data_IF_886833298913
#
_entry.id   IF_886833298913
#
_cell.length_a   1.000
_cell.length_b   1.000
_cell.length_c   1.000
_cell.angle_alpha   90.00
_cell.angle_beta   90.00
_cell.angle_gamma   90.00
#
_symmetry.space_group_name_H-M   'P 1'
#
loop_
_entity.id
_entity.type
_entity.pdbx_description
1 polymer ?
#
# COMPACT_ATOMS: atom_id res chain seq x y z
N UNK A 1 23.27 -16.64 6.30
CA UNK A 1 21.89 -16.48 5.53
C UNK A 1 21.49 -16.23 4.26
N UNK A 2 20.84 -17.04 3.71
CA UNK A 2 20.90 -17.04 2.43
C UNK A 2 20.59 -15.46 2.41
N UNK A 3 20.95 -15.13 0.77
CA UNK A 3 21.36 -13.82 0.38
C UNK A 3 19.61 -13.86 -0.31
N UNK A 4 18.22 -12.95 0.35
CA UNK A 4 16.60 -13.17 0.12
C UNK A 4 16.86 -11.72 -1.23
N UNK A 5 15.95 -11.90 -2.49
CA UNK A 5 15.50 -11.17 -3.21
C UNK A 5 14.31 -10.02 -2.47
N UNK A 6 13.32 -11.53 -2.98
CA UNK A 6 11.90 -10.89 -2.06
C UNK A 6 11.48 -10.28 -0.57
N UNK A 7 11.05 -9.26 -0.14
CA UNK A 7 10.66 -9.27 0.91
C UNK A 7 9.57 -8.93 1.03
N UNK A 8 8.56 -8.07 1.95
CA UNK A 8 7.38 -8.85 2.58
C UNK A 8 5.94 -7.75 1.33
N UNK A 9 7.22 -6.64 0.71
CA UNK A 9 6.24 -5.83 -0.22
C UNK A 9 7.23 -5.77 -1.59
N UNK A 10 7.74 -6.08 -2.17
CA UNK A 10 8.59 -7.02 -3.14
C UNK A 10 10.07 -6.44 -3.08
N UNK A 11 11.01 -6.55 -4.09
CA UNK A 11 12.20 -6.03 -4.12
C UNK A 11 12.56 -4.81 -3.28
N UNK A 12 13.28 -4.93 -2.03
CA UNK A 12 13.81 -2.91 -1.74
C UNK A 12 15.01 -3.20 -1.28
N UNK A 13 16.09 -2.01 -1.16
CA UNK A 13 16.74 -1.52 -0.88
C UNK A 13 17.37 -0.57 -1.10
N UNK A 14 18.43 0.16 -0.15
CA UNK A 14 18.96 1.56 -1.23
C UNK A 14 19.53 1.25 -1.90
N UNK A 15 19.35 1.95 -3.27
CA UNK A 15 20.09 2.42 -4.44
C UNK A 15 21.54 1.72 -4.87
N UNK A 16 21.39 1.27 -5.46
CA UNK A 16 23.18 0.99 -5.76
C UNK A 16 23.75 -0.31 -4.46
N UNK A 17 22.62 -0.76 -3.63
CA UNK A 17 23.63 -1.43 -3.08
C UNK A 17 22.46 -3.22 -3.17
N UNK A 18 23.32 -4.62 -2.82
CA UNK A 18 22.26 -5.34 -3.01
C UNK A 18 21.05 -5.50 -2.40
N UNK A 19 19.85 -5.75 -2.71
CA UNK A 19 20.19 -6.30 -3.91
C UNK A 19 19.58 -4.78 -5.10
N UNK A 20 19.11 -4.16 -4.60
CA UNK A 20 18.83 -2.99 -5.95
C UNK A 20 20.40 -2.35 -6.48
N UNK A 21 21.77 -3.69 -7.20
CA UNK A 21 22.52 -2.73 -8.02
C UNK A 21 22.05 -3.65 -9.50
N UNK A 22 22.56 -2.56 -10.48
CA UNK A 22 22.29 -2.53 -11.95
C UNK A 22 21.99 -4.35 -12.52
N UNK A 23 23.02 -4.71 -11.95
CA UNK A 23 23.73 -6.46 -12.59
C UNK A 23 22.39 -7.45 -11.73
N UNK A 24 22.01 -6.92 -10.48
CA UNK A 24 20.85 -7.66 -10.41
C UNK A 24 19.13 -7.61 -10.67
N UNK A 25 18.91 -5.85 -10.92
CA UNK A 25 17.90 -5.54 -11.26
C UNK A 25 17.80 -6.25 -12.57
N UNK A 26 18.33 -5.93 -13.54
CA UNK A 26 18.88 -6.77 -15.23
C UNK A 26 18.28 -8.21 -15.05
N UNK A 27 19.45 -8.91 -13.71
CA UNK A 27 18.64 -10.48 -13.93
C UNK A 27 17.26 -10.69 -13.62
N UNK A 28 16.64 -9.94 -12.91
CA UNK A 28 14.97 -9.75 -12.41
C UNK A 28 14.23 -9.51 -13.44
N UNK A 29 14.71 -8.82 -14.48
CA UNK A 29 14.52 -8.30 -15.96
C UNK A 29 14.40 -10.03 -16.95
N UNK A 30 15.74 -10.64 -16.81
CA UNK A 30 15.66 -11.59 -17.56
C UNK A 30 14.89 -12.83 -17.06
N UNK A 31 14.92 -13.14 -15.33
CA UNK A 31 14.13 -14.10 -14.94
C UNK A 31 13.04 -13.96 -14.99
N UNK A 32 11.78 -13.14 -15.10
CA UNK A 32 10.96 -12.77 -15.49
C UNK A 32 10.59 -12.63 -16.37
N UNK A 33 11.18 -12.53 -17.98
CA UNK A 33 11.17 -12.62 -19.34
C UNK A 33 11.45 -14.13 -19.38
N UNK A 34 12.35 -15.20 -19.07
CA UNK A 34 11.96 -16.38 -19.28
C UNK A 34 10.82 -16.90 -18.67
N UNK A 35 10.49 -16.12 -17.52
CA UNK A 35 9.00 -16.95 -16.88
C UNK A 35 7.42 -16.71 -18.11
N UNK A 36 7.70 -15.24 -18.12
CA UNK A 36 6.63 -15.03 -19.13
C UNK A 36 6.55 -16.50 -20.11
N UNK A 37 7.92 -16.36 -21.29
CA UNK A 37 8.21 -17.28 -22.31
C UNK A 37 7.68 -18.58 -22.15
N UNK A 38 8.08 -19.05 -20.95
CA UNK A 38 7.83 -20.21 -20.70
C UNK A 38 6.18 -20.71 -20.38
N UNK A 39 5.65 -19.61 -20.01
CA UNK A 39 3.96 -19.64 -19.90
C UNK A 39 3.63 -19.33 -21.27
N UNK A 40 2.76 -19.72 -22.14
CA UNK A 40 1.90 -19.26 -23.18
C UNK A 40 1.58 -17.96 -22.81
N UNK A 41 2.00 -16.81 -23.69
CA UNK A 41 1.70 -15.33 -23.20
C UNK A 41 0.39 -15.31 -23.85
N UNK A 42 -0.54 -14.46 -23.41
CA UNK A 42 -1.60 -14.09 -24.07
C UNK A 42 -1.35 -13.39 -25.61
N UNK A 43 -0.24 -13.18 -25.58
CA UNK A 43 0.29 -11.84 -27.19
C UNK A 43 1.31 -13.11 -27.52
N UNK A 44 1.26 -12.56 -28.96
CA UNK A 44 2.08 -13.61 -30.12
C UNK A 44 3.50 -12.61 -29.61
N UNK A 45 3.73 -11.32 -29.37
CA UNK A 45 4.85 -10.76 -28.63
C UNK A 45 4.20 -10.28 -27.29
N UNK A 46 5.40 -10.86 -26.24
CA UNK A 46 4.71 -11.05 -24.95
C UNK A 46 5.64 -9.38 -24.40
N UNK A 47 4.75 -8.64 -23.88
CA UNK A 47 5.16 -7.12 -23.33
C UNK A 47 4.63 -7.14 -21.74
N UNK A 48 6.01 -6.26 -21.12
CA UNK A 48 5.38 -5.60 -19.83
C UNK A 48 5.19 -4.23 -19.91
N UNK A 49 4.44 -3.77 -18.86
CA UNK A 49 4.66 -1.94 -18.70
C UNK A 49 5.66 -1.55 -17.46
N UNK A 50 6.23 -0.72 -17.45
CA UNK A 50 7.05 -0.21 -16.57
C UNK A 50 6.55 1.02 -15.98
N UNK A 51 6.58 1.55 -14.94
CA UNK A 51 6.20 2.23 -14.09
C UNK A 51 6.91 3.07 -13.41
N UNK A 52 7.15 4.48 -12.36
CA UNK A 52 8.21 4.41 -11.88
C UNK A 52 7.43 5.70 -10.81
N UNK A 53 7.82 6.15 -9.55
CA UNK A 53 7.82 6.88 -8.87
C UNK A 53 9.21 8.12 -9.35
N UNK A 54 9.18 9.30 -8.67
CA UNK A 54 9.71 10.40 -8.87
C UNK A 54 11.15 10.62 -8.76
N UNK A 55 12.01 9.17 -7.59
CA UNK A 55 13.28 8.81 -7.19
C UNK A 55 14.08 8.80 -8.71
N UNK A 56 15.35 9.49 -7.89
CA UNK A 56 16.87 9.57 -8.84
C UNK A 56 17.13 8.56 -9.58
N UNK A 57 17.08 7.74 -8.46
CA UNK A 57 17.82 5.97 -8.92
C UNK A 57 16.59 5.42 -10.13
N UNK A 58 15.48 5.15 -10.05
CA UNK A 58 13.95 4.96 -11.08
C UNK A 58 14.67 4.98 -12.47
N UNK A 59 15.68 5.65 -12.91
CA UNK A 59 16.38 5.55 -14.30
C UNK A 59 17.11 4.78 -14.21
N UNK A 60 17.72 4.61 -13.59
CA UNK A 60 18.79 3.56 -13.60
C UNK A 60 18.23 1.85 -13.33
N UNK A 61 17.24 1.70 -12.26
CA UNK A 61 16.35 0.93 -12.60
C UNK A 61 15.70 0.54 -13.19
N UNK A 62 15.43 1.25 -13.85
CA UNK A 62 14.50 1.04 -15.60
C UNK A 62 15.14 0.87 -16.53
N UNK A 63 16.12 0.96 -16.73
CA UNK A 63 17.08 1.03 -17.66
C UNK A 63 17.68 -0.69 -17.69
N UNK A 64 17.55 -1.13 -16.54
CA UNK A 64 18.31 -2.24 -16.09
C UNK A 64 17.61 -3.15 -16.56
N UNK A 65 16.05 -2.76 -15.48
CA UNK A 65 14.60 -3.69 -15.77
C UNK A 65 14.78 -3.61 -17.65
N UNK A 66 14.18 -2.97 -17.94
CA UNK A 66 14.20 -3.34 -19.47
C UNK A 66 15.22 -3.88 -20.16
N UNK A 67 17.02 -3.67 -20.37
CA UNK A 67 17.71 -4.58 -21.18
C UNK A 67 17.52 -5.77 -20.85
N UNK A 68 17.45 -6.04 -19.58
CA UNK A 68 17.08 -7.36 -19.17
C UNK A 68 15.88 -8.11 -19.90
N UNK A 69 14.60 -7.15 -19.85
CA UNK A 69 13.71 -7.86 -20.73
C UNK A 69 13.72 -8.00 -22.07
N UNK A 70 14.10 -7.14 -22.43
CA UNK A 70 14.27 -6.84 -24.06
C UNK A 70 15.57 -8.51 -24.47
N UNK A 71 16.18 -8.61 -23.66
CA UNK A 71 17.57 -9.34 -24.02
C UNK A 71 16.79 -10.75 -23.89
N UNK A 72 15.29 -11.36 -23.37
CA UNK A 72 14.99 -12.07 -22.83
C UNK A 72 13.84 -11.96 -23.97
N UNK A 73 13.93 -11.14 -24.89
CA UNK A 73 12.35 -11.32 -26.28
C UNK A 73 10.90 -10.52 -25.74
N UNK A 74 11.64 -10.12 -24.58
CA UNK A 74 9.98 -9.32 -24.35
C UNK A 74 10.12 -8.04 -24.41
N UNK A 75 9.20 -7.21 -24.93
CA UNK A 75 8.64 -5.87 -25.51
C UNK A 75 8.54 -4.85 -24.00
N UNK A 76 9.03 -3.86 -24.17
CA UNK A 76 8.96 -3.21 -22.85
C UNK A 76 7.79 -1.97 -23.39
N UNK A 77 6.82 -1.53 -22.70
CA UNK A 77 6.18 0.19 -22.46
C UNK A 77 7.07 0.77 -21.44
N UNK A 78 7.31 1.67 -21.54
CA UNK A 78 7.45 2.78 -20.68
C UNK A 78 6.30 3.82 -20.38
N UNK A 79 5.76 3.97 -19.07
CA UNK A 79 4.80 5.05 -18.94
C UNK A 79 5.41 6.41 -18.06
N UNK A 80 6.40 6.39 -17.37
CA UNK A 80 7.09 6.82 -17.32
C UNK A 80 7.11 7.17 -15.44
N UNK A 81 6.98 8.43 -14.77
CA UNK A 81 6.05 7.97 -13.71
C UNK A 81 4.91 8.17 -13.03
N UNK A 82 4.61 7.55 -12.42
CA UNK A 82 2.98 6.96 -12.28
C UNK A 82 2.19 6.13 -11.50
N UNK A 83 1.86 6.30 -10.69
CA UNK A 83 0.80 5.90 -9.20
C UNK A 83 0.99 4.02 -9.50
N UNK A 84 1.66 3.22 -8.21
CA UNK A 84 1.35 2.02 -8.51
C UNK A 84 0.21 1.19 -8.57
N UNK A 85 -1.03 1.47 -8.32
CA UNK A 85 -2.32 1.24 -8.84
C UNK A 85 -2.42 1.15 -10.06
N UNK A 86 -2.14 2.31 -10.87
CA UNK A 86 -1.90 2.67 -12.24
C UNK A 86 -1.03 1.57 -12.83
N UNK A 87 -0.22 1.37 -12.68
CA UNK A 87 -0.08 0.22 -13.11
C UNK A 87 -0.52 -0.79 -13.18
N UNK A 88 -0.90 -1.63 -12.16
CA UNK A 88 -1.44 -2.95 -11.96
C UNK A 88 -3.36 -2.42 -13.46
N UNK A 89 -3.47 -1.33 -12.92
CA UNK A 89 -4.72 -1.10 -13.78
C UNK A 89 -4.38 -0.91 -15.61
N UNK A 90 -2.89 -0.78 -15.94
CA UNK A 90 -2.25 -0.56 -17.33
C UNK A 90 -1.70 -1.73 -17.44
N UNK A 91 -1.80 -2.78 -16.86
CA UNK A 91 -1.04 -4.51 -16.84
C UNK A 91 -2.35 -5.04 -17.68
N UNK A 92 -3.32 -4.76 -16.90
CA UNK A 92 -4.62 -5.19 -17.85
C UNK A 92 -4.94 -4.89 -18.31
N UNK A 93 -5.31 -3.11 -18.61
CA UNK A 93 -6.08 -2.56 -19.68
C UNK A 93 -5.45 -2.70 -21.24
N UNK A 94 -4.00 -2.61 -21.20
CA UNK A 94 -2.69 -3.15 -22.18
C UNK A 94 -2.88 -4.02 -22.47
N UNK A 95 -3.54 -5.20 -21.75
CA UNK A 95 -3.47 -6.84 -21.89
C UNK A 95 -2.21 -7.38 -21.99
N UNK A 96 -1.04 -6.59 -21.13
CA UNK A 96 0.23 -7.15 -20.69
C UNK A 96 0.45 -7.71 -20.13
N UNK A 97 1.78 -9.00 -20.09
CA UNK A 97 1.86 -10.08 -19.54
C UNK A 97 2.28 -9.96 -18.22
N UNK A 98 2.66 -8.31 -17.82
CA UNK A 98 2.99 -8.23 -16.47
C UNK A 98 3.41 -6.45 -16.49
N UNK A 99 2.89 -6.02 -15.60
CA UNK A 99 3.24 -4.87 -14.75
C UNK A 99 4.48 -4.67 -14.10
N UNK A 100 5.50 -3.44 -13.80
CA UNK A 100 6.11 -3.58 -12.83
C UNK A 100 6.22 -2.17 -12.63
N UNK A 101 6.20 -1.99 -10.68
CA UNK A 101 6.32 -0.83 -10.54
C UNK A 101 7.65 0.04 -10.08
N UNK A 102 8.94 0.93 -10.03
CA UNK A 102 9.85 1.07 -9.48
C UNK A 102 9.42 2.09 -8.63
N UNK A 103 9.54 1.38 -7.22
CA UNK A 103 9.31 2.40 -6.09
C UNK A 103 9.45 2.01 -4.68
N UNK A 104 9.96 2.35 -3.72
CA UNK A 104 10.18 2.56 -2.63
C UNK A 104 8.89 2.61 -1.41
N UNK A 105 7.52 3.03 -2.51
CA UNK A 105 6.58 4.10 -1.61
C UNK A 105 6.80 5.11 -0.85
N UNK A 106 6.85 4.64 0.77
CA UNK A 106 6.75 5.53 1.81
C UNK A 106 8.45 6.26 1.86
N UNK A 107 9.55 5.10 1.19
CA UNK A 107 10.34 5.09 2.28
C UNK A 107 11.37 6.25 2.02
N UNK A 108 12.47 6.95 1.98
CA UNK A 108 13.48 8.08 1.43
C UNK A 108 13.79 7.87 0.21
N UNK A 109 14.12 9.10 -0.01
CA UNK A 109 14.73 9.15 -1.91
C UNK A 109 15.70 8.03 -2.28
N UNK A 110 16.52 7.62 -1.55
CA UNK A 110 17.91 6.98 -1.93
C UNK A 110 17.36 5.28 -1.51
N UNK A 111 16.24 5.28 -1.07
CA UNK A 111 15.81 4.02 -1.25
C UNK A 111 15.19 3.82 -2.70
N UNK A 112 14.92 2.43 -3.28
CA UNK A 112 14.25 1.90 -3.90
C UNK A 112 13.59 0.46 -4.41
N UNK A 113 12.79 0.30 -4.54
CA UNK A 113 12.14 -1.36 -5.06
C UNK A 113 11.50 -1.03 -6.13
N UNK A 114 11.32 -2.94 -6.32
CA UNK A 114 10.17 -3.61 -7.41
C UNK A 114 9.17 -4.03 -7.07
N UNK A 115 8.02 -3.72 -7.47
CA UNK A 115 6.91 -4.90 -7.47
C UNK A 115 6.84 -5.17 -8.55
N UNK A 116 6.00 -6.29 -8.81
CA UNK A 116 5.60 -7.16 -10.02
C UNK A 116 3.99 -7.45 -10.24
N UNK A 117 3.45 -6.98 -11.02
CA UNK A 117 1.97 -7.28 -11.23
C UNK A 117 1.54 -8.29 -12.51
N UNK A 118 0.99 -9.08 -12.31
CA UNK A 118 1.13 -10.22 -12.91
C UNK A 118 -0.45 -9.37 -14.44
N UNK A 119 -0.88 -10.23 -15.53
CA UNK A 119 -1.73 -9.68 -15.97
C UNK A 119 -3.38 -9.63 -15.75
N UNK A 120 -3.16 -9.73 -14.81
CA UNK A 120 -4.44 -9.60 -14.11
C UNK A 120 -4.85 -8.32 -13.11
N UNK A 121 -3.25 -7.83 -13.13
CA UNK A 121 -3.14 -6.43 -12.00
C UNK A 121 -2.83 -6.37 -11.00
N UNK A 122 -3.24 -7.70 -10.28
CA UNK A 122 -2.69 -8.18 -9.11
C UNK A 122 -1.38 -8.17 -8.92
N UNK A 123 -0.63 -8.38 -7.70
CA UNK A 123 0.66 -8.48 -7.54
C UNK A 123 0.71 -10.28 -7.52
N UNK A 124 1.91 -10.35 -7.95
CA UNK A 124 2.30 -12.04 -8.12
C UNK A 124 2.65 -12.90 -6.64
N UNK A 125 2.22 -13.75 -6.87
CA UNK A 125 2.06 -15.29 -6.14
C UNK A 125 3.93 -15.48 -5.63
N UNK A 126 3.79 -15.72 -4.06
CA UNK A 126 4.60 -15.62 -3.19
C UNK A 126 5.76 -16.59 -4.03
N UNK A 127 4.85 -17.88 -4.50
CA UNK A 127 5.27 -18.71 -5.64
C UNK A 127 6.67 -18.82 -6.93
N UNK A 128 5.68 -17.88 -7.82
CA UNK A 128 6.38 -16.82 -8.52
C UNK A 128 7.95 -15.65 -7.87
N UNK A 129 7.38 -15.15 -7.04
CA UNK A 129 8.51 -14.30 -6.30
C UNK A 129 9.99 -15.03 -5.85
N UNK A 130 9.60 -16.43 -5.38
CA UNK A 130 11.00 -17.57 -4.96
C UNK A 130 10.77 -18.27 -6.41
N UNK A 131 10.94 -18.17 -7.13
CA UNK A 131 10.98 -18.86 -8.72
C UNK A 131 12.07 -17.96 -9.36
N UNK A 132 11.59 -16.47 -9.48
CA UNK A 132 12.35 -15.20 -10.41
C UNK A 132 13.60 -15.21 -8.92
N UNK A 133 13.30 -15.00 -7.86
CA UNK A 133 14.22 -15.14 -7.09
C UNK A 133 15.62 -16.29 -6.75
N UNK A 134 15.55 -17.80 -7.07
CA UNK A 134 15.75 -18.97 -7.59
C UNK A 134 17.18 -18.78 -9.10
N UNK A 135 16.18 -18.11 -9.79
CA UNK A 135 16.33 -17.77 -11.12
C UNK A 135 17.69 -16.88 -11.39
N UNK A 136 17.29 -15.66 -10.78
CA UNK A 136 18.45 -14.82 -10.60
C UNK A 136 19.70 -14.82 -9.57
N UNK A 137 19.57 -15.79 -8.58
CA UNK A 137 20.31 -16.21 -7.54
C UNK A 137 21.36 -17.50 -8.27
N UNK A 138 21.02 -18.68 -8.66
CA UNK A 138 21.28 -19.67 -8.70
C UNK A 138 20.77 -20.44 -10.23
N UNK A 139 20.72 -19.56 -11.70
CA UNK A 139 20.85 -19.86 -12.64
C UNK A 139 21.60 -19.14 -13.46
N UNK A 140 22.08 -19.77 -15.13
CA UNK A 140 22.74 -19.39 -15.71
C UNK A 140 21.48 -18.57 -16.83
N UNK A 141 21.53 -17.36 -16.58
CA UNK A 141 20.35 -16.38 -17.27
C UNK A 141 20.88 -16.26 -19.04
N UNK A 142 22.33 -16.35 -19.21
CA UNK A 142 23.01 -15.88 -20.30
C UNK A 142 22.37 -17.26 -21.40
N UNK A 143 22.54 -18.06 -20.84
CA UNK A 143 22.11 -19.06 -21.78
C UNK A 143 20.85 -19.41 -22.50
N UNK A 144 19.66 -18.57 -22.05
CA UNK A 144 18.25 -18.38 -22.20
C UNK A 144 18.11 -17.32 -23.04
N UNK A 145 19.41 -16.54 -23.23
CA UNK A 145 18.95 -15.22 -24.15
C UNK A 145 18.35 -15.12 -25.73
N UNK A 146 17.22 -14.11 -25.54
CA UNK A 146 17.02 -14.41 -27.49
C UNK A 146 17.77 -13.98 -28.32
N UNK A 147 17.55 -14.59 -29.43
CA UNK A 147 18.47 -14.66 -30.76
C UNK A 147 18.10 -13.11 -31.12
N UNK A 148 19.30 -12.29 -32.24
CA UNK A 148 19.11 -10.89 -32.19
C UNK A 148 17.83 -10.53 -33.37
N UNK A 149 17.39 -11.52 -34.20
CA UNK A 149 15.83 -11.26 -34.52
C UNK A 149 14.88 -11.84 -33.50
N UNK A 150 14.89 -11.71 -32.25
CA UNK A 150 13.72 -12.02 -31.37
C UNK A 150 14.12 -11.05 -30.30
N UNK A 151 14.93 -10.15 -30.34
CA UNK A 151 15.02 -9.37 -29.39
C UNK A 151 13.73 -8.36 -29.08
N UNK A 152 13.61 -8.22 -27.62
CA UNK A 152 12.33 -6.59 -27.07
C UNK A 152 12.36 -5.61 -27.32
N UNK A 153 11.25 -5.14 -27.87
CA UNK A 153 11.64 -3.54 -28.55
C UNK A 153 11.14 -3.04 -27.44
N UNK A 154 11.19 -1.62 -27.05
CA UNK A 154 11.11 -0.45 -26.00
C UNK A 154 10.25 0.69 -26.63
N UNK A 155 9.17 0.84 -26.41
CA UNK A 155 8.07 1.88 -26.70
C UNK A 155 7.61 2.94 -25.12
N UNK A 156 7.85 4.47 -25.55
CA UNK A 156 7.05 5.15 -24.44
C UNK A 156 5.40 5.08 -24.69
N UNK A 157 4.74 4.91 -23.79
CA UNK A 157 3.69 5.36 -23.86
C UNK A 157 2.98 6.66 -23.09
N UNK A 158 2.63 7.84 -24.05
CA UNK A 158 2.42 8.97 -23.74
C UNK A 158 1.12 9.10 -23.08
N UNK A 159 -0.10 8.43 -23.29
CA UNK A 159 -1.18 8.65 -22.71
C UNK A 159 -1.38 8.03 -21.97
N UNK A 160 -0.79 7.20 -20.78
CA UNK A 160 -0.69 5.83 -20.10
C UNK A 160 -1.48 7.27 -18.88
N UNK A 161 -0.72 8.04 -18.26
CA UNK A 161 -2.15 9.16 -17.18
C UNK A 161 -3.14 9.14 -17.48
N UNK A 162 -3.34 10.06 -18.87
CA UNK A 162 -4.48 10.13 -18.63
C UNK A 162 -5.82 9.26 -19.05
N UNK A 163 -5.64 7.51 -19.39
CA UNK A 163 -5.80 6.60 -19.45
C UNK A 163 -6.31 6.07 -17.70
N UNK A 164 -5.53 6.34 -16.76
CA UNK A 164 -5.38 6.42 -15.73
C UNK A 164 -6.33 7.17 -14.70
N UNK A 165 -6.23 8.67 -15.57
CA UNK A 165 -7.11 9.72 -14.69
C UNK A 165 -8.98 8.97 -14.93
N UNK A 166 -8.97 8.56 -16.50
CA UNK A 166 -10.44 8.15 -16.66
C UNK A 166 -10.55 7.14 -15.60
N UNK A 167 -9.79 6.10 -15.75
CA UNK A 167 -10.06 4.91 -14.39
C UNK A 167 -10.52 5.35 -12.98
N UNK A 168 -9.40 6.39 -12.67
CA UNK A 168 -9.78 6.60 -11.15
C UNK A 168 -11.38 7.26 -10.77
N UNK A 169 -11.43 8.45 -12.11
CA UNK A 169 -12.84 8.81 -11.87
C UNK A 169 -14.08 8.16 -12.21
N UNK A 170 -13.75 7.01 -12.52
CA UNK A 170 -15.07 6.37 -12.80
C UNK A 170 -15.31 5.60 -11.48
N UNK A 171 -14.65 5.62 -10.49
CA UNK A 171 -14.90 5.72 -8.94
C UNK A 171 -15.41 6.08 -8.62
N UNK A 172 -16.05 7.50 -9.05
CA UNK A 172 -16.70 8.60 -8.35
C UNK A 172 -17.75 8.61 -9.17
N UNK A 173 -19.54 8.65 -8.36
CA UNK A 173 -20.44 8.86 -9.19
C UNK A 173 -20.69 9.59 -10.19
N UNK A 174 -21.27 9.61 -11.53
CA UNK A 174 -21.91 10.63 -12.64
C UNK A 174 -23.07 11.35 -12.02
N UNK A 175 -23.36 11.26 -10.81
CA UNK A 175 -24.59 12.10 -10.40
C UNK A 175 -23.90 13.23 -9.76
N UNK A 176 -22.24 12.93 -8.94
CA UNK A 176 -22.00 13.78 -8.15
C UNK A 176 -21.05 14.89 -8.97
N UNK A 177 -20.67 16.09 -8.29
CA UNK A 177 -19.16 16.43 -8.81
C UNK A 177 -18.32 17.28 -7.71
N UNK A 178 -17.20 17.34 -7.64
CA UNK A 178 -16.58 18.36 -6.57
C UNK A 178 -16.74 19.70 -6.05
N UNK A 179 -17.43 20.09 -7.16
CA UNK A 179 -17.90 21.92 -7.12
C UNK A 179 -18.14 22.25 -5.87
N UNK A 180 -17.67 23.25 -5.27
CA UNK A 180 -18.07 23.79 -3.98
C UNK A 180 -16.72 23.35 -2.92
N UNK A 181 -16.11 22.24 -3.33
CA UNK A 181 -15.50 21.57 -2.56
C UNK A 181 -13.92 22.02 -2.74
N UNK A 182 -13.16 22.71 -1.26
CA UNK A 182 -11.83 23.17 -1.85
C UNK A 182 -10.68 21.85 -0.85
N UNK A 183 -10.32 21.32 -1.85
CA UNK A 183 -9.42 20.52 -1.35
C UNK A 183 -8.23 20.62 -1.16
N UNK A 184 -7.44 20.22 0.00
CA UNK A 184 -5.51 20.43 -0.24
C UNK A 184 -5.36 19.26 -0.57
N UNK A 185 -4.07 19.08 -1.71
CA UNK A 185 -4.09 17.67 -1.86
C UNK A 185 -2.09 17.66 -1.75
N UNK A 186 -1.83 17.10 -1.32
CA UNK A 186 -0.38 16.42 -0.64
C UNK A 186 0.27 15.35 -1.39
N UNK A 187 1.06 15.54 -2.77
CA UNK A 187 1.44 14.67 -3.68
C UNK A 187 3.04 13.74 -3.10
N UNK A 188 2.75 14.13 -1.86
CA UNK A 188 4.43 13.85 -1.36
C UNK A 188 5.76 14.15 -2.11
N UNK A 189 5.44 15.03 -3.26
CA UNK A 189 6.56 15.00 -4.60
C UNK A 189 6.78 13.55 -4.99
N UNK A 190 5.56 12.76 -5.30
CA UNK A 190 5.51 11.49 -5.76
C UNK A 190 5.26 10.96 -6.94
N UNK A 191 4.63 9.86 -7.17
CA UNK A 191 4.39 9.62 -8.53
C UNK A 191 2.44 10.32 -8.99
N UNK A 192 1.84 10.56 -8.08
CA UNK A 192 0.64 11.06 -8.27
C UNK A 192 0.70 12.64 -8.86
N UNK A 193 2.28 13.61 -8.53
CA UNK A 193 2.42 14.56 -8.56
C UNK A 193 1.42 15.43 -9.81
N UNK A 194 0.99 14.43 -10.98
CA UNK A 194 0.38 14.92 -12.24
C UNK A 194 -1.30 14.50 -12.00
N UNK A 195 -1.05 13.05 -11.63
CA UNK A 195 -2.32 12.65 -12.14
C UNK A 195 -3.51 13.02 -10.72
N UNK A 196 -3.26 13.05 -9.93
CA UNK A 196 -4.17 13.09 -8.84
C UNK A 196 -4.43 14.87 -8.78
N UNK A 197 -3.72 16.06 -8.89
CA UNK A 197 -4.45 17.63 -9.22
C UNK A 197 -5.07 16.76 -10.29
N UNK A 198 -4.87 16.55 -11.38
CA UNK A 198 -5.62 16.44 -12.99
C UNK A 198 -7.03 16.11 -12.30
N UNK A 199 -7.35 14.90 -11.69
CA UNK A 199 -8.48 14.02 -11.35
C UNK A 199 -9.05 14.65 -10.46
N UNK A 200 -8.72 15.98 -9.25
CA UNK A 200 -9.56 16.25 -8.38
C UNK A 200 -10.25 17.69 -9.16
N UNK A 201 -9.19 18.28 -10.10
CA UNK A 201 -9.84 19.28 -10.92
C UNK A 201 -10.98 19.10 -12.05
N UNK A 202 -10.64 18.02 -12.33
CA UNK A 202 -11.10 17.63 -14.08
C UNK A 202 -12.72 17.31 -13.08
N UNK A 203 -13.30 16.64 -11.52
CA UNK A 203 -14.49 16.56 -11.04
C UNK A 203 -14.81 18.16 -10.02
N UNK A 204 -14.23 18.83 -10.56
CA UNK A 204 -14.86 20.39 -10.02
C UNK A 204 -14.35 20.97 -8.99
N UNK A 205 -13.27 20.20 -8.34
CA UNK A 205 -12.64 20.33 -6.85
C UNK A 205 -11.95 22.06 -7.25
N UNK A 206 -12.04 23.09 -6.08
CA UNK A 206 -10.74 24.02 -5.34
C UNK A 206 -9.69 23.26 -5.15
N UNK A 207 -8.40 22.89 -5.91
CA UNK A 207 -7.30 22.39 -5.24
C UNK A 207 -6.44 22.91 -4.59
N UNK A 208 -5.64 23.24 -4.03
CA UNK A 208 -4.48 23.40 -2.94
C UNK A 208 -3.67 22.35 -3.26
N UNK A 209 -2.38 22.91 -4.02
CA UNK A 209 -1.72 21.71 -3.88
C UNK A 209 -0.56 21.95 -3.07
N UNK A 210 -0.11 20.86 -2.26
CA UNK A 210 1.12 20.93 -1.82
C UNK A 210 2.37 19.43 -2.62
N UNK A 211 3.58 19.55 -2.45
CA UNK A 211 4.39 18.13 -2.86
C UNK A 211 4.17 17.94 -4.38
N UNK A 212 3.68 18.96 -4.93
CA UNK A 212 4.08 18.37 -6.80
C UNK A 212 5.03 19.34 -7.36
N UNK A 213 6.19 19.09 -6.30
CA UNK A 213 7.84 19.41 -7.82
C UNK A 213 8.10 18.56 -7.11
N UNK A 214 8.53 17.25 -7.76
CA UNK A 214 9.43 16.42 -7.73
C UNK A 214 10.91 16.69 -8.28
N UNK A 215 11.74 16.70 -7.70
CA UNK A 215 13.00 17.08 -8.28
C UNK A 215 14.25 15.38 -8.23
N UNK A 216 13.44 14.29 -7.79
CA UNK A 216 14.26 13.18 -7.49
C UNK A 216 14.61 13.12 -6.11
N UNK A 217 14.95 13.79 -5.14
CA UNK A 217 15.43 13.51 -4.12
C UNK A 217 14.74 13.93 -2.54
N UNK A 218 13.29 14.23 -2.84
CA UNK A 218 12.60 15.30 -2.13
C UNK A 218 11.27 14.20 -2.09
N UNK A 219 10.82 13.20 -2.68
CA UNK A 219 9.68 12.27 -2.52
C UNK A 219 9.71 12.04 -1.21
N UNK A 220 8.39 12.04 -0.53
CA UNK A 220 8.24 11.96 1.07
C UNK A 220 9.08 12.66 2.22
N UNK A 221 9.65 13.47 1.43
CA UNK A 221 10.61 14.62 2.40
C UNK A 221 9.41 15.47 3.13
N UNK A 222 9.09 15.43 4.17
CA UNK A 222 8.48 15.74 5.32
C UNK A 222 6.87 16.41 4.66
N UNK A 223 6.69 15.70 3.65
CA UNK A 223 5.21 15.73 2.60
C UNK A 223 5.01 14.38 2.85
N UNK A 224 3.57 14.25 2.17
CA UNK A 224 2.60 13.25 2.07
C UNK A 224 2.33 12.67 3.46
N UNK A 225 1.66 10.66 3.05
CA UNK A 225 0.89 10.38 4.29
C UNK A 225 1.84 10.30 4.98
N UNK A 226 3.21 10.08 5.62
CA UNK A 226 3.93 9.81 6.52
C UNK A 226 3.73 11.04 7.32
N UNK A 227 3.74 12.72 6.68
CA UNK A 227 4.08 13.96 7.54
C UNK A 227 3.08 14.36 7.08
N UNK A 228 1.71 14.19 7.73
CA UNK A 228 0.68 14.96 7.21
C UNK A 228 0.27 16.30 8.22
N UNK A 229 1.30 16.91 8.65
CA UNK A 229 0.93 18.24 9.23
C UNK A 229 1.48 18.98 8.46
N UNK A 230 1.90 19.58 7.14
CA UNK A 230 1.77 20.40 6.55
C UNK A 230 0.61 20.50 5.48
N UNK A 231 -0.02 19.40 5.37
CA UNK A 231 -1.59 19.17 5.07
C UNK A 231 -2.90 19.71 5.57
N UNK A 232 -2.61 19.56 6.93
CA UNK A 232 -3.30 19.95 8.24
C UNK A 232 -3.51 20.98 8.44
N UNK A 233 -2.30 21.76 8.37
CA UNK A 233 -2.11 23.22 8.70
C UNK A 233 -2.42 23.66 7.29
N UNK A 234 -2.25 23.42 6.18
CA UNK A 234 -2.96 24.26 4.93
C UNK A 234 -4.53 23.66 5.20
N UNK A 235 -4.73 22.87 5.27
CA UNK A 235 -6.40 22.64 5.58
C UNK A 235 -7.11 23.79 6.54
N UNK A 236 -6.65 24.03 7.12
CA UNK A 236 -6.95 25.27 8.34
C UNK A 236 -6.77 26.34 7.86
N UNK A 237 -5.70 27.03 7.69
CA UNK A 237 -4.66 28.16 6.88
C UNK A 237 -5.49 28.93 5.58
N UNK A 238 -6.38 27.53 4.65
CA UNK A 238 -6.71 27.74 3.65
C UNK A 238 -8.38 27.60 3.48
N UNK A 239 -8.89 26.91 5.11
CA UNK A 239 -10.38 27.10 4.90
C UNK A 239 -10.63 26.20 4.30
N UNK A 240 -10.05 24.95 4.02
CA UNK A 240 -10.54 24.12 2.71
C UNK A 240 -11.46 23.02 4.00
N UNK A 241 -12.20 22.24 3.09
CA UNK A 241 -13.11 21.58 3.44
C UNK A 241 -12.52 20.02 3.80
N UNK A 242 -11.33 19.55 3.32
CA UNK A 242 -10.74 18.51 3.16
C UNK A 242 -8.80 18.73 2.92
N UNK A 243 -8.75 17.41 3.46
CA UNK A 243 -7.10 17.32 3.40
C UNK A 243 -7.05 16.11 2.99
N UNK A 244 -6.17 15.81 1.49
CA UNK A 244 -5.51 14.55 1.23
C UNK A 244 -3.86 14.19 0.82
N UNK A 245 -3.79 13.66 1.67
CA UNK A 245 -2.26 13.07 1.76
C UNK A 245 -1.95 11.58 0.97
N UNK A 246 -1.29 11.79 -0.37
CA UNK A 246 -0.80 11.02 -0.51
C UNK A 246 0.74 9.86 0.04
N UNK A 247 1.28 9.01 -0.70
CA UNK A 247 2.63 8.63 -0.60
C UNK A 247 3.13 8.37 -2.15
N UNK A 248 4.20 8.67 -1.41
CA UNK A 248 5.31 8.36 -3.10
C UNK A 248 5.03 7.94 -3.85
N UNK A 249 3.91 6.62 -3.97
CA UNK A 249 3.65 5.82 -5.71
C UNK A 249 2.09 6.01 -5.06
N UNK A 250 1.78 6.39 -4.01
CA UNK A 250 0.11 6.62 -4.14
C UNK A 250 -0.67 5.73 -3.71
N UNK A 251 0.03 4.41 -3.17
CA UNK A 251 -1.18 3.29 -2.96
C UNK A 251 -1.66 3.41 -1.90
N UNK A 252 -1.08 4.63 -0.49
CA UNK A 252 -1.95 5.18 0.27
C UNK A 252 -2.07 6.47 0.23
N UNK A 253 -3.21 6.55 1.27
CA UNK A 253 -3.96 8.03 1.59
C UNK A 253 -4.09 8.36 3.25
N UNK A 254 -3.90 9.50 3.50
CA UNK A 254 -4.35 10.18 4.68
C UNK A 254 -5.23 11.49 4.51
N UNK A 255 -5.91 11.21 4.96
CA UNK A 255 -6.97 12.37 4.96
C UNK A 255 -7.12 13.30 6.18
N UNK A 256 -8.03 14.43 6.15
CA UNK A 256 -7.79 15.60 7.22
C UNK A 256 -9.51 16.24 7.01
N UNK A 257 -9.44 16.43 8.37
CA UNK A 257 -11.23 17.08 8.12
C UNK A 257 -10.75 18.44 8.10
N UNK A 258 -11.85 19.32 8.28
CA UNK A 258 -11.89 20.70 7.82
C UNK A 258 -11.22 21.44 9.29
N UNK A 259 -10.94 20.93 10.47
CA UNK A 259 -10.69 21.23 11.48
C UNK A 259 -9.17 21.00 11.63
N UNK A 260 -8.54 20.35 10.72
CA UNK A 260 -7.06 19.59 10.23
C UNK A 260 -7.14 18.36 11.63
N UNK A 261 -8.18 18.06 11.74
CA UNK A 261 -7.74 16.90 12.51
C UNK A 261 -7.42 15.81 10.97
N UNK A 262 -6.49 14.75 11.88
CA UNK A 262 -6.25 13.58 11.01
C UNK A 262 -7.22 12.57 10.93
N UNK A 263 -7.69 12.08 9.81
CA UNK A 263 -8.34 10.70 9.43
C UNK A 263 -7.68 9.70 8.53
N UNK A 264 -7.09 8.68 9.74
CA UNK A 264 -6.14 7.80 9.09
C UNK A 264 -7.22 6.31 8.08
N UNK A 265 -6.25 5.21 8.13
CA UNK A 265 -6.91 4.28 7.04
C UNK A 265 -7.96 3.67 7.86
N UNK A 266 -8.23 3.42 9.14
CA UNK A 266 -9.03 2.69 10.04
C UNK A 266 -10.63 3.68 10.20
N UNK A 267 -10.44 5.11 10.04
CA UNK A 267 -11.82 5.66 10.26
C UNK A 267 -12.09 5.90 8.28
N UNK A 268 -11.37 5.62 7.27
CA UNK A 268 -11.22 5.66 5.99
C UNK A 268 -12.13 4.29 5.80
N UNK A 269 -11.72 2.97 6.76
CA UNK A 269 -12.59 1.93 6.27
C UNK A 269 -13.75 1.70 7.12
N UNK A 270 -13.88 2.51 8.25
CA UNK A 270 -15.16 2.55 9.10
C UNK A 270 -16.12 3.64 7.94
N UNK A 271 -15.90 4.64 7.55
CA UNK A 271 -16.80 5.50 6.82
C UNK A 271 -17.56 4.84 5.64
N UNK A 272 -16.46 4.02 4.87
CA UNK A 272 -16.77 3.60 3.59
C UNK A 272 -17.34 2.24 3.80
N UNK A 273 -16.88 1.47 4.44
CA UNK A 273 -17.90 0.18 5.26
C UNK A 273 -19.38 0.65 5.43
N UNK A 274 -19.48 1.37 6.21
CA UNK A 274 -20.98 2.09 6.78
C UNK A 274 -21.44 1.97 5.61
N UNK A 275 -21.21 2.96 4.41
CA UNK A 275 -21.85 3.89 3.56
C UNK A 275 -22.11 2.76 2.55
N UNK A 276 -21.14 2.07 2.43
CA UNK A 276 -21.23 0.58 1.47
C UNK A 276 -22.26 -0.45 1.56
N UNK A 277 -22.45 -0.64 3.08
CA UNK A 277 -23.50 -1.23 3.24
C UNK A 277 -24.60 -0.64 3.39
N UNK A 278 -25.15 0.02 3.64
CA UNK A 278 -26.10 1.10 3.61
C UNK A 278 -26.53 0.90 1.92
N UNK A 279 -25.62 1.26 1.11
CA UNK A 279 -26.24 0.98 -0.33
C UNK A 279 -26.47 -0.42 -0.79
N UNK A 280 -25.83 -1.21 0.14
CA UNK A 280 -26.21 -2.91 0.10
C UNK A 280 -25.07 -3.44 -1.10
N UNK A 281 -23.81 -2.40 -0.92
CA UNK A 281 -22.41 -3.05 -1.97
C UNK A 281 -21.47 -3.55 -1.28
N UNK A 282 -21.88 -3.97 0.03
CA UNK A 282 -20.96 -4.63 0.71
C UNK A 282 -21.38 -6.06 1.13
N UNK A 283 -20.21 -7.00 0.25
CA UNK A 283 -20.71 -8.25 0.11
C UNK A 283 -20.72 -8.74 1.66
N UNK A 284 -20.95 -10.13 2.25
CA UNK A 284 -20.98 -10.62 3.54
C UNK A 284 -21.64 -9.71 4.78
N UNK A 285 -21.26 -8.20 4.10
CA UNK A 285 -21.19 -7.37 5.48
C UNK A 285 -19.90 -7.28 6.05
N UNK A 286 -18.42 -7.51 5.46
CA UNK A 286 -17.37 -7.62 5.43
C UNK A 286 -16.27 -7.26 5.19
N UNK A 287 -15.61 -6.40 6.02
CA UNK A 287 -14.04 -5.67 5.71
C UNK A 287 -13.43 -6.53 6.00
N UNK A 288 -11.89 -6.27 5.50
CA UNK A 288 -10.73 -7.36 5.69
C UNK A 288 -9.65 -5.97 6.68
N UNK A 289 -9.06 -6.34 7.39
CA UNK A 289 -7.83 -5.66 7.95
C UNK A 289 -6.88 -6.36 8.34
N UNK A 290 -6.23 -5.36 8.78
CA UNK A 290 -4.23 -6.09 9.65
C UNK A 290 -5.18 -6.05 10.70
N UNK A 291 -4.00 -6.80 11.72
CA UNK A 291 -3.76 -6.80 13.00
C UNK A 291 -3.47 -5.52 13.74
N UNK A 292 -2.89 -4.67 13.02
CA UNK A 292 -2.41 -3.16 13.16
C UNK A 292 -3.80 -2.53 13.34
N UNK A 293 -4.67 -2.26 12.35
CA UNK A 293 -5.82 -1.39 12.95
C UNK A 293 -5.98 -1.24 14.48
N UNK A 294 -6.95 0.10 14.88
CA UNK A 294 -7.21 0.24 16.10
C UNK A 294 -8.18 -1.20 16.38
N UNK A 295 -8.59 -1.00 17.87
CA UNK A 295 -9.46 -1.72 18.31
C UNK A 295 -10.68 -1.09 18.09
N UNK A 296 -10.58 -0.42 18.40
CA UNK A 296 -12.23 0.87 18.02
C UNK A 296 -12.84 0.49 16.78
N UNK A 297 -12.47 0.05 15.49
CA UNK A 297 -12.82 -0.64 14.25
C UNK A 297 -13.74 -1.50 14.77
N UNK A 298 -13.24 -2.67 15.05
CA UNK A 298 -13.92 -4.31 15.40
C UNK A 298 -15.18 -3.79 16.58
N UNK A 299 -15.19 -2.30 17.60
CA UNK A 299 -16.50 -2.57 18.14
C UNK A 299 -17.40 -1.56 17.17
N UNK A 300 -16.48 -0.91 16.44
CA UNK A 300 -17.83 -0.14 15.99
C UNK A 300 -18.57 -0.34 14.27
N UNK A 301 -17.63 -1.87 14.36
CA UNK A 301 -18.23 -2.37 12.87
C UNK A 301 -18.47 -3.19 13.33
N UNK A 302 -19.17 -3.92 14.53
CA UNK A 302 -19.54 -5.02 15.34
C UNK A 302 -21.27 -4.31 15.84
N UNK A 303 -21.13 -2.70 15.79
CA UNK A 303 -22.26 -2.05 16.47
C UNK A 303 -23.25 -1.51 14.71
N UNK A 304 -22.32 -1.51 13.97
CA UNK A 304 -22.95 -1.58 12.68
C UNK A 304 -23.00 -3.15 11.83
N UNK A 305 -23.44 -3.86 12.72
CA UNK A 305 -23.34 -5.11 12.30
C UNK A 305 -22.56 -5.45 10.68
N UNK A 306 -21.55 -4.94 11.17
CA UNK A 306 -20.35 -5.24 9.81
C UNK A 306 -19.35 -6.34 10.76
N UNK A 307 -18.47 -7.34 9.99
CA UNK A 307 -17.27 -7.88 10.34
C UNK A 307 -16.61 -7.54 9.98
N UNK A 308 -15.08 -7.72 10.97
CA UNK A 308 -13.88 -7.23 10.69
C UNK A 308 -13.59 -8.50 10.40
N UNK A 309 -12.60 -9.18 9.11
CA UNK A 309 -11.48 -10.29 9.19
C UNK A 309 -10.21 -9.53 9.29
N UNK A 310 -9.09 -10.11 10.35
CA UNK A 310 -8.18 -9.76 10.41
C UNK A 310 -7.37 -11.00 9.51
N UNK A 311 -6.16 -9.82 9.07
CA UNK A 311 -5.23 -10.80 8.26
C UNK A 311 -3.80 -10.35 9.12
N UNK A 312 -2.61 -10.54 8.77
CA UNK A 312 -1.02 -10.49 9.02
C UNK A 312 -1.30 -9.05 8.29
N UNK A 313 0.25 -8.35 8.71
CA UNK A 313 0.42 -6.93 8.44
C UNK A 313 1.08 -7.35 6.73
N UNK A 314 0.67 -6.53 6.07
CA UNK A 314 1.23 -6.85 4.33
C UNK A 314 -0.02 -6.61 3.64
N UNK A 315 -0.32 -5.44 2.53
CA UNK A 315 -1.67 -5.39 1.84
C UNK A 315 -1.88 -6.64 0.65
N UNK A 316 -0.62 -7.22 0.53
CA UNK A 316 -0.92 -8.55 -0.07
C UNK A 316 -1.80 -9.91 0.90
N UNK A 317 -1.66 -10.24 2.35
CA UNK A 317 -2.72 -10.78 2.84
C UNK A 317 -4.00 -10.18 2.77
N UNK A 318 -3.95 -9.08 2.93
CA UNK A 318 -5.12 -8.29 2.53
C UNK A 318 -6.03 -8.58 1.42
N UNK A 319 -5.13 -8.62 0.28
CA UNK A 319 -6.11 -8.80 -0.85
C UNK A 319 -6.18 -10.01 -1.40
N UNK A 320 -5.15 -11.07 -0.59
CA UNK A 320 -5.79 -12.55 -0.92
C UNK A 320 -6.73 -13.33 -0.18
N UNK A 321 -6.91 -12.38 1.10
CA UNK A 321 -7.99 -12.76 2.30
C UNK A 321 -9.73 -12.18 1.07
N UNK A 322 -9.13 -10.67 0.82
CA UNK A 322 -10.53 -10.42 -0.13
C UNK A 322 -10.80 -11.39 -1.17
N UNK A 323 -9.40 -11.66 -2.21
CA UNK A 323 -10.62 -12.51 -3.48
C UNK A 323 -10.08 -13.90 -3.10
N UNK A 324 -10.52 -14.45 -1.66
CA UNK A 324 -10.82 -15.71 -1.45
C UNK A 324 -11.95 -16.04 -1.17
N UNK A 325 -12.96 -15.10 -0.45
CA UNK A 325 -14.02 -14.87 0.05
C UNK A 325 -14.93 -13.92 -0.41
N UNK A 326 -14.27 -12.73 -1.39
CA UNK A 326 -15.21 -12.32 -2.72
C UNK A 326 -15.74 -11.16 -1.70
N UNK A 327 -14.78 -10.22 -0.60
CA UNK A 327 -14.89 -9.41 -0.09
C UNK A 327 -14.10 -7.76 -1.05
N UNK A 328 -14.97 -6.87 -0.87
CA UNK A 328 -14.29 -5.60 -1.60
C UNK A 328 -14.25 -4.59 -1.36
N UNK A 329 -14.10 -4.64 0.19
CA UNK A 329 -13.41 -3.90 0.91
C UNK A 329 -12.83 -4.08 1.88
N UNK A 330 -10.84 -3.50 2.04
CA UNK A 330 -10.43 -3.53 3.23
C UNK A 330 -8.85 -2.89 2.99
N UNK A 331 -8.32 -2.79 3.86
CA UNK A 331 -6.95 -1.94 4.03
C UNK A 331 -6.24 -1.93 5.53
N UNK A 332 -5.83 -1.29 5.31
CA UNK A 332 -4.65 -1.19 7.08
C UNK A 332 -4.76 0.38 7.14
N UNK A 333 -4.64 0.58 8.74
CA UNK A 333 -4.37 2.23 9.51
C UNK A 333 -3.32 3.04 8.42
N UNK A 334 -2.91 2.70 8.23
CA UNK A 334 -1.44 3.12 7.02
C UNK A 334 -1.90 3.87 6.12
N UNK A 335 -3.76 4.05 5.82
CA UNK A 335 -3.94 4.15 4.43
C UNK A 335 -4.09 3.61 3.69
N UNK A 336 -3.06 1.96 3.40
CA UNK A 336 -3.88 1.61 2.04
C UNK A 336 -4.85 0.68 1.99
N UNK A 337 -6.19 1.35 0.81
CA UNK A 337 -6.99 1.07 1.18
C UNK A 337 -7.54 0.47 -0.25
N UNK A 338 -8.21 -0.41 -0.67
CA UNK A 338 -8.68 -1.08 -1.35
C UNK A 338 -9.95 -1.63 -1.55
N UNK A 339 -10.37 -0.96 -2.70
CA UNK A 339 -11.66 -0.95 -3.18
C UNK A 339 -11.73 -2.06 -4.38
N UNK A 340 -11.55 -2.89 -4.41
CA UNK A 340 -11.70 -4.09 -5.29
C UNK A 340 -12.64 -4.27 -6.57
N UNK A 341 -13.82 -3.25 -6.27
CA UNK A 341 -14.42 -2.55 -7.61
C UNK A 341 -13.96 -1.85 -8.58
N UNK A 342 -12.99 -1.32 -8.13
CA UNK A 342 -11.75 -0.20 -8.89
C UNK A 342 -10.94 -0.58 -9.01
N UNK A 343 -9.90 -1.11 -7.85
CA UNK A 343 -8.35 -1.14 -8.03
C UNK A 343 -7.96 -2.49 -7.62
N UNK A 344 -7.25 -2.98 -7.50
CA UNK A 344 -6.28 -4.11 -7.28
C UNK A 344 -5.37 -4.11 -6.33
N UNK A 345 -5.19 -3.17 -5.83
CA UNK A 345 -4.49 -3.02 -5.02
C UNK A 345 -4.37 -1.44 -4.10
N UNK A 346 -4.20 -1.04 -2.90
CA UNK A 346 -4.46 0.31 -2.87
C UNK A 346 -4.01 1.35 -3.29
N UNK A 347 -5.46 2.19 -3.45
CA UNK A 347 -5.32 3.33 -4.38
C UNK A 347 -5.56 4.43 -3.82
N UNK A 348 -4.58 5.67 -3.35
CA UNK A 348 -5.29 6.95 -2.55
C UNK A 348 -5.95 7.53 -2.78
N UNK A 349 -5.88 8.01 -4.66
CA UNK A 349 -7.05 8.77 -4.92
C UNK A 349 -8.27 8.09 -4.93
N UNK A 350 -8.45 6.89 -5.69
CA UNK A 350 -9.58 6.28 -5.41
C UNK A 350 -10.53 5.92 -3.85
N UNK A 351 -9.92 5.71 -2.96
CA UNK A 351 -10.09 5.80 -1.29
C UNK A 351 -10.23 7.13 -1.17
N UNK A 352 -9.94 8.32 -1.93
CA UNK A 352 -9.91 9.48 -1.46
C UNK A 352 -11.44 10.08 -2.14
N UNK A 353 -11.65 9.58 -3.31
CA UNK A 353 -12.91 10.04 -3.81
C UNK A 353 -13.71 9.43 -2.92
N UNK A 354 -13.65 8.09 -2.99
CA UNK A 354 -14.85 6.85 -2.18
C UNK A 354 -15.45 7.92 -0.82
N UNK A 355 -14.23 8.71 -0.02
CA UNK A 355 -15.19 9.11 1.15
C UNK A 355 -15.52 10.85 0.82
N UNK A 356 -15.05 11.28 -0.26
CA UNK A 356 -15.82 12.14 -1.24
C UNK A 356 -16.91 12.40 -1.27
N UNK A 357 -17.56 10.79 -2.14
CA UNK A 357 -18.71 10.38 -2.63
C UNK A 357 -19.65 10.31 -1.28
N UNK A 358 -19.15 9.85 -0.21
CA UNK A 358 -19.83 10.01 1.11
C UNK A 358 -20.39 11.34 1.99
N UNK A 359 -19.46 12.11 1.50
CA UNK A 359 -19.54 13.95 2.16
C UNK A 359 -20.71 13.92 0.96
N UNK A 360 -20.42 14.09 0.06
CA UNK A 360 -21.46 14.34 -1.08
C UNK A 360 -23.05 13.69 -0.83
N UNK A 361 -22.69 12.59 -1.00
CA UNK A 361 -24.02 11.72 -0.80
C UNK A 361 -25.21 12.15 0.65
N UNK A 362 -24.52 12.59 1.73
CA UNK A 362 -24.71 12.41 3.00
C UNK A 362 -24.89 14.22 3.45
N UNK A 363 -24.50 15.07 2.71
CA UNK A 363 -24.14 16.51 2.86
C UNK A 363 -23.39 16.94 4.32
N UNK A 364 -23.00 15.65 4.58
CA UNK A 364 -21.94 16.04 5.86
C UNK A 364 -20.55 16.30 6.01
N UNK A 365 -19.78 17.26 6.75
CA UNK A 365 -18.62 17.35 6.68
C UNK A 365 -17.80 16.00 7.38
N UNK A 366 -16.54 16.21 7.04
CA UNK A 366 -15.62 15.21 7.29
C UNK A 366 -15.31 14.97 8.63
N UNK A 367 -15.09 16.15 9.37
CA UNK A 367 -15.32 15.78 10.92
C UNK A 367 -16.78 14.86 11.17
N UNK A 368 -17.83 15.03 11.08
CA UNK A 368 -18.92 14.25 11.33
C UNK A 368 -18.75 13.23 10.98
N UNK A 369 -18.65 12.98 9.92
CA UNK A 369 -18.56 11.52 8.88
C UNK A 369 -17.40 10.72 10.40
N UNK A 370 -16.35 11.40 10.88
CA UNK A 370 -15.45 10.55 11.08
C UNK A 370 -16.00 10.63 13.08
N UNK A 371 -16.58 11.19 13.50
CA UNK A 371 -16.97 11.27 14.66
C UNK A 371 -17.42 10.03 15.41
N UNK A 372 -18.03 9.20 14.74
CA UNK A 372 -18.85 7.77 15.51
C UNK A 372 -17.20 6.75 15.52
N UNK A 373 -16.27 7.10 15.20
CA UNK A 373 -14.77 6.34 15.60
C UNK A 373 -14.35 7.15 16.60
N UNK A 374 -13.60 6.46 17.79
CA UNK A 374 -12.99 7.08 18.51
C UNK A 374 -11.61 6.02 18.69
N UNK A 375 -10.48 6.35 18.43
CA UNK A 375 -9.31 5.50 18.59
C UNK A 375 -9.21 4.92 20.21
N UNK A 376 -9.06 3.96 20.51
CA UNK A 376 -8.61 3.69 22.16
C UNK A 376 -7.32 3.65 21.86
N UNK A 377 -6.34 4.24 22.84
CA UNK A 377 -5.04 4.28 23.19
C UNK A 377 -4.26 2.82 23.07
N UNK A 378 -3.37 3.23 22.28
CA UNK A 378 -2.15 2.12 21.58
C UNK A 378 -0.74 2.27 22.57
N UNK A 379 -0.75 1.20 23.22
CA UNK A 379 1.21 1.20 23.63
C UNK A 379 1.83 0.18 22.34
N UNK A 380 3.04 0.57 21.88
CA UNK A 380 3.56 -0.72 21.02
C UNK A 380 4.85 -0.43 21.93
N UNK A 381 5.41 -1.82 22.02
CA UNK A 381 6.75 -2.04 22.58
C UNK A 381 7.45 -2.53 21.96
N UNK A 382 8.66 -1.93 21.45
CA UNK A 382 9.73 -3.38 20.36
C UNK A 382 10.94 -3.63 21.45
N UNK A 383 10.84 -5.51 21.92
CA UNK A 383 11.99 -5.63 22.66
C UNK A 383 12.66 -6.25 21.94
N UNK A 384 13.91 -5.84 21.96
CA UNK A 384 15.10 -6.96 21.22
C UNK A 384 15.32 -8.14 21.88
N UNK A 385 15.57 -9.20 21.01
CA UNK A 385 15.69 -10.78 21.31
C UNK A 385 16.85 -11.38 20.94
N UNK A 386 17.35 -12.62 21.09
CA UNK A 386 18.81 -12.76 20.67
C UNK A 386 18.28 -14.32 19.71
N UNK A 387 16.66 -14.99 20.05
CA UNK A 387 15.96 -16.37 19.42
C UNK A 387 14.53 -16.01 19.12
N UNK A 388 13.81 -16.48 18.00
CA UNK A 388 12.46 -16.53 18.06
C UNK A 388 12.09 -17.90 18.37
N UNK A 389 11.06 -18.08 19.44
CA UNK A 389 10.58 -19.66 19.67
C UNK A 389 9.13 -19.33 18.98
N UNK A 390 8.48 -20.53 18.99
CA UNK A 390 6.53 -20.61 19.39
C UNK A 390 6.35 -19.60 20.48
N UNK A 391 5.62 -18.69 20.85
CA UNK A 391 5.32 -17.81 21.52
C UNK A 391 4.47 -18.79 22.77
N UNK A 392 4.12 -19.61 22.39
CA UNK A 392 2.91 -20.16 23.43
C UNK A 392 4.03 -21.36 24.37
N UNK A 393 5.03 -21.98 23.66
CA UNK A 393 6.32 -22.94 24.23
C UNK A 393 6.96 -21.91 24.93
N UNK A 394 6.73 -20.59 25.27
CA UNK A 394 7.75 -19.52 25.98
C UNK A 394 6.58 -19.51 27.89
N UNK A 395 7.75 -20.02 28.80
CA UNK A 395 7.29 -20.44 29.72
C UNK A 395 6.79 -19.35 30.44
N UNK A 396 5.41 -19.22 31.17
CA UNK A 396 4.64 -18.31 31.48
C UNK A 396 3.37 -17.11 30.51
N UNK A 397 4.09 -17.15 28.93
CA UNK A 397 3.27 -16.19 27.88
C UNK A 397 1.74 -16.67 28.25
N UNK A 398 1.44 -17.31 28.36
CA UNK A 398 -0.52 -18.18 27.59
C UNK A 398 -0.74 -17.29 29.21
N UNK A 399 -0.33 -17.74 30.35
CA UNK A 399 -1.16 -17.47 31.23
C UNK A 399 -1.19 -15.89 31.51
N UNK A 400 -0.13 -14.96 31.17
CA UNK A 400 0.38 -13.50 31.16
C UNK A 400 -0.90 -12.83 30.34
N UNK A 401 -0.64 -13.86 29.21
CA UNK A 401 -1.62 -12.90 27.77
C UNK A 401 -2.74 -13.25 28.54
N UNK A 402 -3.79 -14.42 28.97
CA UNK A 402 -4.53 -14.47 29.52
C UNK A 402 -5.24 -13.89 30.21
N UNK A 403 -4.37 -13.49 31.18
CA UNK A 403 -4.03 -12.69 32.48
C UNK A 403 -4.29 -10.77 32.00
N UNK A 404 -4.32 -10.41 30.94
CA UNK A 404 -3.88 -9.01 30.34
C UNK A 404 -5.09 -8.91 29.59
N UNK A 405 -5.46 -10.45 28.77
CA UNK A 405 -6.67 -10.26 28.26
C UNK A 405 -8.13 -10.06 29.32
N UNK A 406 -8.10 -10.78 30.18
CA UNK A 406 -8.82 -10.88 31.40
C UNK A 406 -9.11 -8.94 32.22
N UNK A 407 -7.88 -8.66 31.94
CA UNK A 407 -7.86 -7.20 33.10
C UNK A 407 -8.29 -6.25 31.74
N UNK A 408 -8.09 -6.36 30.52
CA UNK A 408 -8.90 -5.38 29.86
C UNK A 408 -10.44 -5.65 29.56
N UNK A 409 -10.79 -6.42 30.15
CA UNK A 409 -12.45 -6.60 30.06
C UNK A 409 -13.26 -6.71 28.69
N UNK A 410 -12.80 -6.57 27.75
CA UNK A 410 -13.14 -7.01 26.35
C UNK A 410 -13.13 -5.64 25.54
N UNK A 411 -12.40 -4.17 26.80
CA UNK A 411 -12.20 -2.55 26.08
C UNK A 411 -11.05 -2.85 25.35
N UNK A 412 -10.24 -3.72 25.27
CA UNK A 412 -8.89 -3.67 24.35
C UNK A 412 -8.40 -5.26 24.29
N UNK A 413 -7.18 -5.23 24.16
CA UNK A 413 -6.74 -6.57 23.42
C UNK A 413 -4.94 -6.25 23.31
N UNK A 414 -4.42 -7.19 23.37
CA UNK A 414 -2.97 -7.60 23.50
C UNK A 414 -2.52 -8.44 22.25
N UNK A 415 -1.81 -7.72 21.08
CA UNK A 415 -1.23 -8.53 19.98
C UNK A 415 0.46 -8.90 20.63
N UNK A 416 0.67 -9.88 20.55
CA UNK A 416 2.78 -10.06 20.49
C UNK A 416 3.06 -10.76 19.12
N UNK A 417 3.99 -10.26 18.61
CA UNK A 417 4.74 -10.70 17.06
C UNK A 417 6.11 -10.29 16.93
N UNK A 418 6.33 -11.30 16.60
CA UNK A 418 7.98 -11.19 16.07
C UNK A 418 7.96 -10.36 14.72
N UNK A 419 8.82 -9.16 14.72
CA UNK A 419 9.40 -8.60 13.65
C UNK A 419 9.86 -9.84 11.93
N UNK A 420 9.53 -9.56 10.84
CA UNK A 420 9.21 -10.47 10.03
C UNK A 420 11.42 -10.68 9.67
N UNK A 421 11.83 -9.27 9.71
CA UNK A 421 13.05 -8.84 9.60
C UNK A 421 14.15 -8.68 10.27
N UNK A 422 13.91 -8.52 11.69
CA UNK A 422 14.50 -7.68 12.91
C UNK A 422 14.43 -9.01 13.71
N UNK A 423 15.39 -8.63 14.33
CA UNK A 423 15.18 -9.92 16.04
C UNK A 423 14.81 -8.96 16.96
N UNK A 424 13.39 -8.92 16.78
CA UNK A 424 12.37 -8.06 17.66
C UNK A 424 11.50 -8.83 17.86
N UNK A 425 10.71 -8.71 19.36
CA UNK A 425 9.59 -9.28 19.60
C UNK A 425 8.87 -7.67 19.52
N UNK A 426 7.66 -7.67 18.78
CA UNK A 426 6.55 -6.71 19.40
C UNK A 426 5.18 -6.81 19.69
N UNK A 427 5.07 -5.84 20.82
CA UNK A 427 3.92 -5.98 22.12
C UNK A 427 2.98 -5.25 21.80
N UNK A 428 2.05 -5.02 21.46
CA UNK A 428 0.84 -3.87 21.60
C UNK A 428 -0.03 -4.15 22.20
N UNK A 429 -0.63 -3.39 22.77
CA UNK A 429 -1.49 -3.22 23.84
C UNK A 429 -2.31 -2.06 23.62
N UNK A 430 -3.54 -2.49 23.42
CA UNK A 430 -5.08 -1.48 22.93
C UNK A 430 -5.71 -1.37 24.31
N UNK A 431 -6.39 -0.18 24.36
CA UNK A 431 -7.19 -0.49 25.90
C UNK A 431 -7.77 1.20 26.17
N UNK A 432 -8.54 1.68 27.06
CA UNK A 432 -9.16 2.91 27.55
C UNK A 432 -7.93 3.89 28.34
N UNK A 433 -7.51 3.48 28.84
CA UNK A 433 -6.11 3.67 30.18
C UNK A 433 -5.50 3.17 29.51
N UNK A 434 -4.45 4.31 28.92
CA UNK A 434 -3.22 4.59 28.60
C UNK A 434 -2.13 4.34 29.63
N UNK A 435 -2.26 4.64 30.93
CA UNK A 435 -1.09 4.23 31.95
C UNK A 435 -1.40 3.01 32.10
N UNK A 436 -2.43 2.38 32.29
CA UNK A 436 -2.93 0.49 32.53
C UNK A 436 -2.11 0.21 31.36
N UNK A 437 -2.57 0.36 30.12
CA UNK A 437 -2.05 -0.69 28.96
C UNK A 437 -0.50 -0.24 29.01
N UNK A 438 0.23 0.56 29.35
CA UNK A 438 1.34 0.10 29.69
C UNK A 438 2.48 -0.25 30.57
N UNK A 439 1.67 0.04 31.71
CA UNK A 439 1.94 -1.40 32.37
C UNK A 439 1.94 -2.92 32.15
N UNK A 440 1.06 -3.03 31.26
CA UNK A 440 0.47 -4.48 30.93
C UNK A 440 1.59 -5.09 29.44
N UNK A 441 2.17 -3.43 28.63
CA UNK A 441 2.74 -4.04 27.64
C UNK A 441 3.97 -4.04 28.01
N UNK A 442 4.73 -3.20 29.12
CA UNK A 442 6.22 -3.83 29.84
C UNK A 442 6.00 -4.48 30.20
N UNK A 443 5.25 -5.36 31.26
CA UNK A 443 5.12 -6.67 31.89
C UNK A 443 5.27 -7.73 30.59
N UNK A 444 4.67 -7.88 29.72
CA UNK A 444 4.84 -8.78 28.58
C UNK A 444 6.29 -8.43 27.98
N UNK A 445 6.10 -7.43 27.60
CA UNK A 445 7.57 -6.77 27.02
C UNK A 445 9.19 -7.56 28.01
N UNK A 446 8.95 -7.67 29.29
CA UNK A 446 9.91 -7.98 30.29
C UNK A 446 9.99 -9.57 30.00
N UNK A 447 8.72 -9.82 30.23
CA UNK A 447 8.66 -11.43 29.78
C UNK A 447 9.65 -12.02 28.28
N UNK A 448 9.15 -11.47 27.54
CA UNK A 448 9.71 -11.81 26.12
C UNK A 448 11.57 -11.71 26.39
N UNK A 449 11.85 -10.34 27.05
CA UNK A 449 13.36 -10.41 27.38
C UNK A 449 14.03 -11.44 27.93
N UNK A 450 13.06 -11.42 29.54
CA UNK A 450 13.95 -12.72 30.06
C UNK A 450 13.85 -14.41 28.98
N UNK A 451 13.29 -14.50 28.45
CA UNK A 451 12.87 -15.50 28.12
C UNK A 451 13.92 -15.95 26.65
N UNK A 452 13.61 -14.73 25.88
CA UNK A 452 14.47 -14.96 24.46
C UNK A 452 15.98 -14.61 24.46
N UNK A 453 16.32 -13.66 25.59
CA UNK A 453 17.87 -13.71 25.69
C UNK A 453 18.56 -14.14 26.44
#
# INVERSE_FOLDING_TARGET
>A
MAKRLFGTDGIRATANTFPMTPNIIMKVGQALGLLIRRDPPINKHPKVVIGKDTRLSGYMVELALTSGLNSMGVHVQLVGPLPTPGIGFLARNMRADAGIIISASHNPFHDNGIKIFGSDGFKISSEMEDEIETLVLDTDLEKHLAEGSQLGRTKRIDDAAGRYIVDIKNAFPLEYTLEGLRVVLDCAHGAAYKVAPAVFEELGAEVILLGNKPNGFNVNDKAGALYPASMTEAVVKYRADVGVSLDGDADRVIMADENGQVINGDHILAIAATHLKEQGRLPKNTIVSTHMSNFALDKLMKDHGIQVVRTDVGDKNVVEEMRRYGYTLGGEQSGHIIFLEHSTTGDGCVAALNILEVMKASGKKLSELASFMKEVPQILINTKIKSKKELNEIPGYSDLKSKIESDLKGEGRILVRYSGTENLARVLVEGPDKKHISNLAQEMASLLEKSLN
#
